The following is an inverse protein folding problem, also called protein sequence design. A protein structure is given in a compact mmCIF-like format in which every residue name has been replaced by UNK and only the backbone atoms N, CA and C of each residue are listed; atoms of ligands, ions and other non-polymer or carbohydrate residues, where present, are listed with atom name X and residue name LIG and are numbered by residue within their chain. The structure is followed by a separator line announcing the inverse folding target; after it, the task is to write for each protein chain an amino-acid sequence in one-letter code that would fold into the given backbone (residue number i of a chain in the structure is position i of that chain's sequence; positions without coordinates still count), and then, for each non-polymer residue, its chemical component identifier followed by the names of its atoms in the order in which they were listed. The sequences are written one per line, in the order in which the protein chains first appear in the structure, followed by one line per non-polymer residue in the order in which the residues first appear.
data_IF_421315444299
#
_entry.id   IF_421315444299
#
_cell.length_a   1.000
_cell.length_b   1.000
_cell.length_c   1.000
_cell.angle_alpha   90.00
_cell.angle_beta   90.00
_cell.angle_gamma   90.00
#
_symmetry.space_group_name_H-M   'P 1'
#
loop_
_entity.id
_entity.type
_entity.pdbx_description
1 polymer ?
#
# COMPACT_ATOMS: atom_id res chain seq x y z
N UNK A 1 -11.70 17.14 -5.37
CA UNK A 1 -12.54 16.45 -4.74
C UNK A 1 -12.01 15.51 -3.49
N UNK A 2 -12.00 16.87 -2.35
CA UNK A 2 -10.77 16.55 -1.65
C UNK A 2 -11.72 17.49 0.29
N UNK A 3 -12.55 17.43 -0.23
CA UNK A 3 -13.43 17.99 1.40
C UNK A 3 -13.62 16.50 2.39
N UNK A 4 -13.92 15.40 1.89
CA UNK A 4 -14.06 14.41 3.02
C UNK A 4 -13.67 13.78 4.13
N UNK A 5 -12.55 14.38 3.77
CA UNK A 5 -11.63 13.23 4.42
C UNK A 5 -11.00 13.30 6.26
N UNK A 6 -10.93 15.09 6.16
CA UNK A 6 -10.66 15.52 7.17
C UNK A 6 -11.39 15.92 8.33
N UNK A 7 -12.86 15.57 8.43
CA UNK A 7 -13.89 15.49 9.65
C UNK A 7 -13.86 14.23 10.04
N UNK A 8 -13.89 13.07 9.10
CA UNK A 8 -13.93 12.24 9.67
C UNK A 8 -12.75 11.82 10.32
N UNK A 9 -11.40 12.12 10.19
CA UNK A 9 -9.95 11.24 10.51
C UNK A 9 -10.53 12.18 12.44
N UNK A 10 -10.35 13.19 12.14
CA UNK A 10 -10.16 14.07 13.55
C UNK A 10 -12.11 13.10 14.11
N UNK A 11 -12.80 12.92 13.79
CA UNK A 11 -13.80 11.91 14.86
C UNK A 11 -13.58 11.00 15.16
N UNK A 12 -12.56 10.38 14.30
CA UNK A 12 -12.29 8.94 14.79
C UNK A 12 -10.69 8.77 15.61
N UNK A 13 -10.32 9.72 15.56
CA UNK A 13 -8.98 9.61 16.46
C UNK A 13 -9.71 9.95 18.38
N UNK A 14 -10.92 10.81 18.33
CA UNK A 14 -11.17 10.63 19.60
C UNK A 14 -11.53 9.56 20.35
N UNK A 15 -11.35 8.24 19.29
CA UNK A 15 -11.72 6.77 19.93
C UNK A 15 -10.50 6.28 20.52
N UNK A 16 -9.56 6.44 20.00
CA UNK A 16 -8.41 5.86 20.90
C UNK A 16 -7.45 6.64 21.48
N UNK A 17 -7.18 6.46 22.92
CA UNK A 17 -6.42 7.37 23.30
C UNK A 17 -4.52 6.80 23.23
N UNK A 18 -4.44 6.29 22.33
CA UNK A 18 -3.20 6.15 21.91
C UNK A 18 -2.83 6.72 20.29
N UNK A 19 -2.15 7.23 19.86
CA UNK A 19 -1.91 7.42 18.66
C UNK A 19 -0.66 6.00 18.10
N UNK A 20 -1.13 6.55 16.45
CA UNK A 20 -0.20 5.13 15.60
C UNK A 20 1.27 5.54 15.32
N UNK A 21 2.01 6.61 15.72
CA UNK A 21 3.23 7.06 15.83
C UNK A 21 3.89 6.70 17.39
N UNK A 22 3.23 6.77 18.53
CA UNK A 22 3.54 6.35 19.56
C UNK A 22 3.98 4.68 19.59
N UNK A 23 2.79 4.10 19.06
CA UNK A 23 2.72 2.97 18.95
C UNK A 23 3.74 2.16 17.91
N UNK A 24 4.62 2.52 16.98
CA UNK A 24 5.47 2.72 15.77
C UNK A 24 6.82 2.38 17.18
N UNK A 25 7.03 3.98 17.73
CA UNK A 25 8.20 4.13 18.12
C UNK A 25 8.30 2.75 19.79
N UNK A 26 7.43 2.35 20.06
CA UNK A 26 7.28 1.04 21.16
C UNK A 26 7.19 -0.13 20.76
N UNK A 27 6.84 -0.33 19.43
CA UNK A 27 7.38 -1.79 19.01
C UNK A 27 8.57 -1.67 18.35
N UNK A 28 9.35 -0.38 17.37
CA UNK A 28 10.58 -0.21 16.77
C UNK A 28 11.67 -0.28 17.87
N UNK A 29 11.28 0.23 19.43
CA UNK A 29 12.30 0.77 20.16
C UNK A 29 12.64 -0.27 20.79
N UNK A 30 11.54 -1.41 21.51
CA UNK A 30 11.17 -2.20 22.62
C UNK A 30 11.40 -1.30 24.03
N UNK A 31 11.04 -0.18 23.70
CA UNK A 31 10.96 1.01 25.44
C UNK A 31 9.98 0.19 25.79
N UNK A 32 11.11 -0.41 26.83
CA UNK A 32 10.33 -0.71 28.51
C UNK A 32 10.04 0.12 29.37
N UNK A 33 10.75 0.87 28.74
CA UNK A 33 10.14 2.33 30.09
C UNK A 33 8.93 3.50 29.56
N UNK A 34 8.57 3.53 27.80
CA UNK A 34 7.25 4.00 27.50
C UNK A 34 6.26 3.00 27.91
N UNK A 35 6.40 1.52 27.77
CA UNK A 35 5.59 0.30 28.03
C UNK A 35 4.74 0.70 29.43
N UNK A 36 6.26 1.12 30.54
CA UNK A 36 5.59 0.52 31.70
C UNK A 36 5.32 2.41 32.27
N UNK A 37 5.00 3.31 31.66
CA UNK A 37 4.11 4.94 31.51
C UNK A 37 2.69 4.49 31.25
N UNK A 38 2.54 3.65 29.98
CA UNK A 38 1.05 3.40 29.31
C UNK A 38 0.90 2.01 30.26
N UNK A 39 0.90 2.05 31.27
CA UNK A 39 0.51 0.47 32.30
C UNK A 39 1.28 -0.49 31.96
N UNK A 40 1.85 -0.87 31.09
CA UNK A 40 2.18 -2.00 30.64
C UNK A 40 1.16 -2.95 29.55
N UNK A 41 1.43 -4.04 29.56
CA UNK A 41 0.64 -4.74 28.53
C UNK A 41 -1.19 -4.49 28.42
N UNK A 42 -1.01 -4.25 30.30
CA UNK A 42 -3.20 -4.45 30.51
C UNK A 42 -3.36 -2.85 29.76
N UNK A 43 -2.36 -1.28 30.46
CA UNK A 43 -2.62 -0.23 29.92
C UNK A 43 -2.75 -0.31 28.62
N UNK A 44 -2.29 -1.12 27.98
CA UNK A 44 -1.91 -1.10 26.15
C UNK A 44 -3.06 -1.76 25.57
N UNK A 45 -3.38 -2.76 26.49
CA UNK A 45 -4.85 -3.40 26.01
C UNK A 45 -5.99 -2.61 25.72
N UNK A 46 -6.23 -1.99 27.12
CA UNK A 46 -7.17 -1.08 27.34
C UNK A 46 -7.01 0.56 26.14
N UNK A 47 -5.88 0.89 26.42
CA UNK A 47 -5.83 2.16 25.37
C UNK A 47 -6.37 1.47 23.66
N UNK A 48 -6.19 0.72 23.40
CA UNK A 48 -6.06 -0.26 21.94
C UNK A 48 -7.72 -0.53 21.90
N UNK A 49 -8.50 -0.86 23.00
CA UNK A 49 -9.54 -1.21 23.61
C UNK A 49 -9.53 -3.04 23.21
N UNK A 50 -8.46 -4.09 23.35
CA UNK A 50 -8.54 -4.70 23.45
C UNK A 50 -8.85 -5.64 24.23
N UNK A 51 -8.94 -7.29 24.38
CA UNK A 51 -9.19 -7.62 25.27
C UNK A 51 -7.40 -8.74 25.46
N UNK A 52 -6.97 -9.46 26.45
CA UNK A 52 -6.29 -9.81 26.33
C UNK A 52 -6.23 -11.60 26.53
N UNK A 53 -7.34 -12.02 26.57
CA UNK A 53 -7.71 -13.32 26.31
C UNK A 53 -8.47 -13.77 25.08
N UNK A 54 -9.80 -12.40 24.92
CA UNK A 54 -10.35 -12.82 23.56
C UNK A 54 -9.87 -11.90 22.44
N UNK A 55 -9.15 -11.22 22.70
CA UNK A 55 -8.79 -10.02 21.69
C UNK A 55 -9.70 -8.65 21.06
N UNK A 56 -10.01 -8.71 20.02
CA UNK A 56 -10.60 -7.75 19.66
C UNK A 56 -11.61 -8.15 19.25
N UNK A 57 -12.65 -7.48 19.24
CA UNK A 57 -14.43 -7.81 18.78
C UNK A 57 -14.65 -8.23 17.17
N UNK A 58 -15.45 -9.32 17.10
CA UNK A 58 -15.49 -9.60 15.71
C UNK A 58 -16.70 -8.69 14.79
N UNK A 59 -16.52 -7.47 15.65
CA UNK A 59 -18.06 -6.50 14.34
C UNK A 59 -16.99 -5.86 13.54
N UNK A 60 -17.12 -5.59 12.30
CA UNK A 60 -17.21 -4.81 11.47
C UNK A 60 -17.10 -3.40 11.03
N UNK A 61 -17.86 -3.16 12.01
CA UNK A 61 -17.58 -1.68 11.60
C UNK A 61 -17.11 -0.84 12.60
N UNK A 62 -16.07 -1.87 13.54
CA UNK A 62 -14.89 -1.88 14.49
C UNK A 62 -13.69 -1.65 13.80
N UNK A 63 -13.54 -2.98 13.60
CA UNK A 63 -12.51 -3.46 12.54
C UNK A 63 -12.64 -2.42 11.29
N UNK A 64 -13.36 -1.75 10.64
CA UNK A 64 -12.89 -0.97 9.95
C UNK A 64 -12.78 0.35 10.00
N UNK A 65 -13.17 1.28 11.38
CA UNK A 65 -12.93 2.31 12.38
C UNK A 65 -11.49 1.83 12.74
N UNK A 66 -10.83 0.96 12.98
CA UNK A 66 -9.53 0.74 13.63
C UNK A 66 -8.15 0.54 12.46
N UNK A 67 -9.32 -0.01 10.92
CA UNK A 67 -8.32 0.02 10.72
C UNK A 67 -7.98 1.41 8.84
N UNK A 68 -9.00 2.38 9.39
CA UNK A 68 -9.30 3.38 9.27
C UNK A 68 -8.39 4.57 10.08
N UNK A 69 -7.80 4.10 11.22
CA UNK A 69 -7.20 4.64 12.41
C UNK A 69 -5.81 4.43 12.14
N UNK A 70 -5.46 3.10 12.50
CA UNK A 70 -4.09 2.74 12.53
C UNK A 70 -3.37 1.90 11.15
N UNK A 71 -4.29 2.68 10.22
CA UNK A 71 -4.20 1.59 8.56
C UNK A 71 -4.44 0.65 8.58
N UNK A 72 -4.35 -0.17 7.25
CA UNK A 72 -4.45 -1.14 6.98
C UNK A 72 -2.61 -2.53 7.13
N UNK A 73 -3.03 -3.57 7.51
CA UNK A 73 -2.18 -4.86 7.79
C UNK A 73 -2.11 -4.68 6.33
N UNK A 74 -1.77 -4.36 5.09
CA UNK A 74 -1.39 -5.08 3.73
C UNK A 74 -0.23 -4.53 3.60
N UNK A 75 0.66 -5.11 3.05
CA UNK A 75 1.79 -4.68 2.19
C UNK A 75 1.65 -3.84 1.17
N UNK A 76 2.41 -3.18 0.81
CA UNK A 76 2.26 -2.03 -0.23
C UNK A 76 2.56 -2.92 -0.92
N UNK A 77 1.68 -3.37 -2.26
CA UNK A 77 1.63 -3.97 -3.53
C UNK A 77 2.59 -2.86 -4.31
N UNK A 78 3.66 -3.45 -5.01
CA UNK A 78 4.49 -2.62 -6.11
C UNK A 78 3.40 -2.64 -6.81
N UNK A 79 3.02 -1.27 -7.60
CA UNK A 79 2.16 -1.25 -8.90
C UNK A 79 2.79 -1.86 -10.16
N UNK A 80 2.48 -3.18 -10.45
CA UNK A 80 3.21 -3.28 -11.34
C UNK A 80 3.22 -2.51 -12.82
N UNK A 81 4.83 -2.57 -13.50
CA UNK A 81 4.88 -1.69 -14.02
C UNK A 81 4.27 -1.75 -15.40
N UNK A 82 3.23 -0.64 -16.55
CA UNK A 82 2.65 -1.40 -17.82
C UNK A 82 3.58 -1.80 -18.47
N UNK A 83 2.97 -2.93 -19.04
CA UNK A 83 3.72 -4.25 -20.18
C UNK A 83 4.02 -3.08 -21.65
N UNK A 84 3.66 -1.90 -21.66
CA UNK A 84 3.76 -0.76 -22.79
C UNK A 84 5.22 -0.09 -21.88
N UNK A 85 5.74 0.27 -21.13
CA UNK A 85 6.92 0.02 -20.69
C UNK A 85 7.66 -0.74 -21.20
N UNK A 86 7.57 -1.64 -21.12
CA UNK A 86 8.98 -3.20 -21.16
C UNK A 86 8.47 -3.08 -22.65
N UNK A 87 7.51 -2.82 -23.47
CA UNK A 87 7.51 -2.70 -24.98
C UNK A 87 8.11 -1.76 -25.72
N UNK A 88 7.80 -0.76 -25.14
CA UNK A 88 8.58 0.29 -25.55
C UNK A 88 10.26 0.20 -25.10
N UNK A 89 10.55 -0.65 -23.86
CA UNK A 89 12.25 -0.49 -24.08
C UNK A 89 12.75 -1.72 -24.62
N UNK A 90 12.29 -2.69 -24.89
CA UNK A 90 12.58 -3.94 -26.27
C UNK A 90 12.29 -3.35 -27.06
N UNK A 91 11.95 -2.23 -27.89
CA UNK A 91 11.81 -1.75 -29.19
C UNK A 91 12.98 -0.76 -29.38
N UNK A 92 13.97 -0.45 -28.42
CA UNK A 92 14.91 -0.02 -28.56
C UNK A 92 15.93 -0.45 -28.70
N UNK A 93 16.28 -1.87 -28.98
CA UNK A 93 16.94 -2.87 -29.56
C UNK A 93 17.23 -2.03 -30.53
N UNK A 94 18.60 -2.11 -31.13
CA UNK A 94 19.03 -2.40 -32.88
C UNK A 94 18.70 -3.98 -33.27
N UNK A 95 18.84 -4.98 -32.71
CA UNK A 95 17.93 -6.12 -33.54
C UNK A 95 17.03 -5.70 -34.02
N UNK A 96 15.75 -5.31 -33.30
CA UNK A 96 14.54 -5.68 -33.54
C UNK A 96 13.98 -4.16 -34.58
N UNK A 97 14.88 -2.61 -34.59
CA UNK A 97 15.01 -2.41 -35.64
C UNK A 97 15.04 -2.37 -36.64
N UNK A 98 16.28 -3.07 -36.69
CA UNK A 98 16.81 -3.43 -38.44
C UNK A 98 15.66 -4.93 -38.83
N UNK A 99 15.51 -5.60 -37.78
CA UNK A 99 14.28 -6.87 -38.56
C UNK A 99 12.79 -5.88 -38.86
N UNK A 100 12.89 -4.67 -38.20
CA UNK A 100 11.26 -3.77 -38.64
C UNK A 100 11.58 -3.27 -40.20
N UNK A 101 12.73 -2.72 -40.38
CA UNK A 101 13.26 -2.31 -41.54
C UNK A 101 13.36 -3.26 -42.17
N UNK A 102 14.16 -4.43 -42.35
CA UNK A 102 14.05 -5.41 -43.63
C UNK A 102 12.75 -5.97 -43.67
N UNK A 103 11.80 -6.49 -42.73
CA UNK A 103 10.33 -6.41 -42.87
C UNK A 103 9.38 -5.55 -43.99
N UNK A 104 9.89 -4.03 -43.86
CA UNK A 104 9.18 -3.25 -44.33
C UNK A 104 9.62 -3.16 -45.76
N UNK A 105 10.45 -3.29 -45.75
CA UNK A 105 11.40 -3.65 -47.70
C UNK A 105 10.95 -4.92 -48.23
N UNK A 106 11.09 -5.90 -47.28
CA UNK A 106 10.89 -7.21 -47.89
C UNK A 106 8.59 -6.81 -48.23
N UNK A 107 8.15 -6.03 -47.41
CA UNK A 107 6.60 -6.00 -47.72
C UNK A 107 6.50 -4.74 -49.17
N UNK A 108 7.19 -4.12 -48.95
CA UNK A 108 7.15 -3.26 -50.25
C UNK A 108 7.41 -3.80 -51.44
N UNK A 109 8.85 -4.16 -51.65
CA UNK A 109 8.94 -5.25 -53.07
C UNK A 109 7.94 -6.41 -53.41
N UNK A 110 7.60 -7.20 -51.88
CA UNK A 110 6.52 -8.54 -52.49
C UNK A 110 5.32 -7.52 -52.98
N UNK A 111 4.60 -6.42 -52.40
CA UNK A 111 3.64 -5.74 -52.88
C UNK A 111 3.51 -5.27 -54.00
N UNK A 112 5.23 -4.03 -54.99
CA UNK A 112 5.44 -4.16 -55.92
C UNK A 112 5.68 -4.80 -56.61
N UNK A 113 5.87 -6.00 -56.79
CA UNK A 113 6.74 -7.31 -57.44
C UNK A 113 4.96 -8.31 -57.59
N UNK A 114 3.93 -8.31 -57.01
CA UNK A 114 2.72 -8.49 -56.90
C UNK A 114 1.81 -7.99 -57.80
N UNK A 115 2.14 -6.53 -58.06
CA UNK A 115 1.01 -5.82 -58.85
C UNK A 115 1.63 -5.95 -59.96
#
# INVERSE_FOLDING_TARGET
TESYNGTKFESLSQRFPIDLEKLVMLNRDHDAITLQEVGGVSGLSDLLKSNLDRGVSSNEDELLQRRDIFGANTYPRKKRKSIWRFVFEACQDLTLVILMVAAATSLSLGIVTAV
#
